data_IF_809119944092
#
_entry.id   IF_809119944092
#
_cell.length_a   1.000
_cell.length_b   1.000
_cell.length_c   1.000
_cell.angle_alpha   90.00
_cell.angle_beta   90.00
_cell.angle_gamma   90.00
#
_symmetry.space_group_name_H-M   'P 1'
#
loop_
_entity.id
_entity.type
_entity.pdbx_description
1 polymer ?
#
# COMPACT_ATOMS: atom_id res chain seq x y z
N UNK A 1 18.00 5.35 -39.82
CA UNK A 1 18.48 4.63 -41.15
C UNK A 1 18.12 5.20 -42.08
N UNK A 2 17.77 6.46 -41.94
CA UNK A 2 17.31 7.00 -43.47
C UNK A 2 18.87 7.76 -44.20
N UNK A 3 19.37 8.01 -43.32
CA UNK A 3 21.06 8.41 -43.89
C UNK A 3 21.75 7.09 -43.98
N UNK A 4 21.81 6.15 -43.38
CA UNK A 4 22.20 4.78 -44.08
C UNK A 4 21.55 4.71 -45.26
N UNK A 5 20.35 4.51 -45.56
CA UNK A 5 19.70 4.29 -46.81
C UNK A 5 20.08 5.35 -47.95
N UNK A 6 20.77 6.58 -47.70
CA UNK A 6 20.94 7.51 -48.35
C UNK A 6 22.53 6.98 -48.98
N UNK A 7 23.53 6.56 -48.01
CA UNK A 7 24.64 6.14 -48.18
C UNK A 7 25.71 7.22 -47.68
N UNK A 8 25.06 7.43 -46.45
CA UNK A 8 25.61 7.97 -45.53
C UNK A 8 26.91 6.94 -44.13
N UNK A 9 28.02 7.40 -44.16
CA UNK A 9 28.79 6.59 -43.68
C UNK A 9 28.31 6.32 -41.76
N UNK A 10 28.39 5.21 -41.19
CA UNK A 10 27.98 5.29 -39.54
C UNK A 10 28.74 6.66 -39.01
N UNK A 11 30.09 7.25 -39.38
CA UNK A 11 30.71 7.86 -38.82
C UNK A 11 30.06 9.29 -39.03
N UNK A 12 28.92 9.62 -39.83
CA UNK A 12 28.88 10.76 -40.07
C UNK A 12 27.64 10.91 -39.43
N UNK A 13 26.65 9.52 -39.08
CA UNK A 13 25.52 9.40 -38.90
C UNK A 13 25.76 9.43 -37.36
N UNK A 14 26.64 8.78 -36.99
CA UNK A 14 27.01 9.17 -35.06
C UNK A 14 27.34 10.36 -35.30
N UNK A 15 28.41 11.78 -35.82
CA UNK A 15 29.08 12.87 -35.36
C UNK A 15 27.17 13.64 -35.61
N UNK A 16 26.36 13.36 -36.77
CA UNK A 16 25.10 14.12 -36.85
C UNK A 16 24.13 13.50 -35.71
N UNK A 17 24.04 12.71 -35.32
CA UNK A 17 23.10 12.53 -34.32
C UNK A 17 23.97 12.12 -32.77
N UNK A 18 24.94 12.71 -32.78
CA UNK A 18 25.73 13.30 -31.77
C UNK A 18 25.52 12.22 -30.38
N UNK A 19 25.65 10.81 -31.25
CA UNK A 19 25.90 9.46 -30.59
C UNK A 19 26.86 8.76 -30.42
N UNK A 20 27.55 8.08 -29.68
CA UNK A 20 28.69 7.07 -30.17
C UNK A 20 28.46 6.52 -31.58
N UNK A 21 29.46 5.70 -31.72
CA UNK A 21 29.45 4.51 -33.66
C UNK A 21 29.44 3.39 -32.98
N UNK A 22 29.13 3.34 -31.70
CA UNK A 22 28.44 1.54 -31.17
C UNK A 22 27.67 1.71 -31.04
N UNK A 23 26.81 3.05 -30.73
CA UNK A 23 25.10 2.93 -30.33
C UNK A 23 24.54 2.80 -31.82
N UNK A 24 25.50 3.58 -33.23
CA UNK A 24 24.85 2.76 -34.46
C UNK A 24 24.77 1.87 -34.66
N UNK A 25 26.37 0.88 -34.36
CA UNK A 25 26.50 -0.31 -34.84
C UNK A 25 25.12 -1.58 -33.78
N UNK A 26 24.99 -1.06 -33.05
CA UNK A 26 24.00 -1.80 -31.96
C UNK A 26 22.45 -1.64 -32.87
N UNK A 27 22.44 -0.38 -33.22
CA UNK A 27 20.83 -0.39 -33.83
C UNK A 27 20.75 -0.64 -35.31
N UNK A 28 21.91 -0.87 -36.25
CA UNK A 28 22.07 -1.63 -37.47
C UNK A 28 22.08 -2.82 -37.13
N UNK A 29 22.95 -3.94 -36.16
CA UNK A 29 22.86 -4.55 -35.74
C UNK A 29 21.07 -5.33 -35.38
N UNK A 30 21.00 -4.93 -34.48
CA UNK A 30 18.91 -5.02 -34.19
C UNK A 30 18.10 -4.72 -35.28
N UNK A 31 17.89 -3.91 -35.66
CA UNK A 31 17.53 -3.45 -37.50
C UNK A 31 17.73 -5.32 -37.91
N UNK A 32 19.00 -5.16 -38.54
CA UNK A 32 19.39 -6.64 -39.50
C UNK A 32 18.93 -7.60 -38.65
N UNK A 33 18.82 -7.43 -37.31
CA UNK A 33 18.88 -9.60 -36.68
C UNK A 33 16.88 -9.50 -36.90
N UNK A 34 16.18 -8.31 -36.34
CA UNK A 34 14.88 -8.39 -36.09
C UNK A 34 14.32 -7.62 -36.48
N UNK A 35 14.76 -6.58 -37.88
CA UNK A 35 13.65 -5.44 -38.03
C UNK A 35 13.34 -4.62 -37.37
N UNK A 36 12.36 -3.67 -37.71
CA UNK A 36 11.61 -2.57 -36.76
C UNK A 36 11.59 -3.11 -35.23
N UNK A 37 11.41 -4.35 -34.98
CA UNK A 37 10.81 -4.56 -33.92
C UNK A 37 12.21 -4.85 -33.04
N UNK A 38 13.05 -4.99 -33.28
CA UNK A 38 14.33 -4.68 -32.75
C UNK A 38 14.86 -3.39 -32.30
N UNK A 39 14.25 -2.49 -32.67
CA UNK A 39 14.74 -1.35 -32.42
C UNK A 39 13.13 -0.75 -31.17
N UNK A 40 12.58 -1.24 -31.14
CA UNK A 40 11.79 -1.07 -29.61
C UNK A 40 12.34 -1.42 -28.30
N UNK A 41 12.55 0.08 -27.90
CA UNK A 41 12.88 -0.68 -26.76
C UNK A 41 11.45 -1.13 -25.67
N UNK A 42 12.40 -2.42 -25.06
CA UNK A 42 11.74 -2.86 -24.48
C UNK A 42 11.56 -2.40 -22.62
N UNK A 43 10.39 -2.97 -22.26
CA UNK A 43 10.36 -2.44 -20.79
C UNK A 43 11.23 -2.85 -19.82
N UNK A 44 11.88 -1.72 -19.24
CA UNK A 44 12.82 -1.36 -18.31
C UNK A 44 12.37 -2.19 -17.25
N UNK A 45 13.21 -3.24 -16.98
CA UNK A 45 12.93 -3.94 -14.93
C UNK A 45 12.87 -5.33 -16.25
N UNK A 46 13.01 -6.16 -14.51
CA UNK A 46 12.24 -7.66 -14.72
C UNK A 46 10.96 -7.96 -15.21
N UNK A 47 11.15 -8.97 -15.81
CA UNK A 47 9.48 -9.09 -16.07
C UNK A 47 8.75 -9.38 -14.91
N UNK A 48 7.21 -9.38 -14.74
CA UNK A 48 6.94 -9.50 -13.52
C UNK A 48 6.79 -11.30 -13.71
N UNK A 49 7.27 -11.75 -12.67
CA UNK A 49 7.15 -13.60 -12.74
C UNK A 49 5.50 -14.23 -12.25
N UNK A 50 5.10 -12.85 -11.58
CA UNK A 50 3.82 -13.92 -11.11
C UNK A 50 2.50 -13.43 -12.06
N UNK A 51 1.23 -14.53 -12.19
CA UNK A 51 0.38 -14.38 -13.01
C UNK A 51 -0.69 -12.83 -12.29
N UNK A 52 -0.56 -11.90 -12.94
CA UNK A 52 -0.28 -10.49 -12.19
C UNK A 52 -2.29 -9.99 -11.99
N UNK A 53 -2.91 -10.59 -13.39
CA UNK A 53 -3.93 -9.92 -14.14
C UNK A 53 -5.36 -11.28 -13.06
N UNK A 54 -4.55 -12.78 -12.84
CA UNK A 54 -5.38 -13.84 -12.46
C UNK A 54 -5.29 -13.38 -10.85
N UNK A 55 -4.27 -13.00 -10.21
CA UNK A 55 -3.93 -12.62 -8.73
C UNK A 55 -4.87 -11.66 -8.21
N UNK A 56 -5.16 -10.34 -9.14
CA UNK A 56 -5.67 -8.95 -8.77
C UNK A 56 -7.14 -9.89 -8.85
N UNK A 57 -7.66 -10.28 -9.57
CA UNK A 57 -8.67 -10.88 -9.64
C UNK A 57 -9.16 -12.04 -8.53
N UNK A 58 -8.71 -12.93 -8.09
CA UNK A 58 -8.66 -13.67 -7.14
C UNK A 58 -8.22 -12.47 -5.55
N UNK A 59 -7.90 -11.34 -5.84
CA UNK A 59 -7.90 -10.43 -4.16
C UNK A 59 -9.23 -9.65 -4.27
N UNK A 60 -9.99 -9.38 -5.59
CA UNK A 60 -11.07 -8.87 -5.80
C UNK A 60 -12.07 -9.69 -4.84
N UNK A 61 -12.54 -10.71 -5.62
CA UNK A 61 -13.16 -11.91 -4.80
C UNK A 61 -13.03 -12.62 -3.78
N UNK A 62 -11.59 -12.83 -2.82
CA UNK A 62 -11.57 -13.00 -1.66
C UNK A 62 -12.37 -11.89 -0.82
N UNK A 63 -11.82 -10.62 -0.97
CA UNK A 63 -12.37 -9.76 -0.25
C UNK A 63 -13.85 -9.44 -0.21
N UNK A 64 -14.56 -9.99 -0.86
CA UNK A 64 -15.89 -10.07 -0.67
C UNK A 64 -16.38 -11.02 0.72
N UNK A 65 -15.38 -11.70 0.75
CA UNK A 65 -15.59 -12.90 1.90
C UNK A 65 -15.09 -12.33 3.07
N UNK A 66 -15.70 -12.99 4.07
CA UNK A 66 -14.88 -13.23 5.70
C UNK A 66 -13.59 -14.32 5.92
N UNK A 67 -12.44 -13.77 6.15
CA UNK A 67 -11.60 -15.09 6.01
C UNK A 67 -12.12 -16.30 7.10
N UNK A 68 -13.17 -16.13 8.57
CA UNK A 68 -14.05 -16.72 8.69
C UNK A 68 -14.53 -17.51 7.68
N UNK A 69 -15.11 -17.59 6.39
CA UNK A 69 -15.99 -18.15 5.65
C UNK A 69 -14.65 -19.61 5.41
N UNK A 70 -13.46 -18.93 5.27
CA UNK A 70 -12.19 -20.00 4.39
C UNK A 70 -11.46 -20.98 5.49
N UNK A 71 -12.25 -21.04 7.25
CA UNK A 71 -11.75 -22.00 8.16
C UNK A 71 -10.55 -20.77 9.00
N UNK A 72 -10.24 -19.03 8.90
CA UNK A 72 -9.44 -18.45 9.39
C UNK A 72 -10.13 -17.69 10.61
N UNK A 73 -9.74 -18.33 12.27
CA UNK A 73 -9.57 -17.61 12.98
C UNK A 73 -10.05 -16.41 13.00
N UNK A 74 -10.18 -15.04 12.11
CA UNK A 74 -9.84 -13.82 11.63
C UNK A 74 -11.18 -13.20 11.41
N UNK A 75 -11.26 -12.01 11.84
CA UNK A 75 -12.58 -11.29 11.65
C UNK A 75 -12.28 -10.39 9.96
N UNK A 76 -10.51 -10.28 10.03
CA UNK A 76 -10.60 -9.25 9.06
C UNK A 76 -9.53 -9.79 8.02
N UNK A 77 -9.36 -9.69 6.77
CA UNK A 77 -8.11 -9.81 6.10
C UNK A 77 -7.02 -9.30 6.51
N UNK A 78 -5.64 -9.88 6.43
CA UNK A 78 -4.74 -9.39 6.57
C UNK A 78 -3.68 -9.83 5.28
N UNK A 79 -2.77 -8.68 4.61
CA UNK A 79 -1.61 -9.04 3.92
C UNK A 79 -0.67 -10.33 3.68
N UNK A 80 -0.99 -10.84 4.61
CA UNK A 80 -0.24 -12.37 5.20
C UNK A 80 -1.43 -13.17 5.22
N UNK A 81 -2.52 -13.18 5.30
CA UNK A 81 -3.40 -14.29 4.96
C UNK A 81 -4.11 -14.18 3.59
N UNK A 82 -4.24 -13.15 3.36
CA UNK A 82 -4.22 -12.68 1.56
C UNK A 82 -3.15 -13.56 1.24
N UNK A 83 -1.86 -13.64 1.56
CA UNK A 83 -0.79 -14.37 0.91
C UNK A 83 -1.04 -15.54 0.32
N UNK A 84 -1.00 -16.24 2.16
CA UNK A 84 -1.57 -17.89 2.30
C UNK A 84 -2.27 -18.08 1.44
N UNK A 85 -3.69 -17.43 1.44
CA UNK A 85 -4.77 -18.00 0.62
C UNK A 85 -4.72 -18.04 -0.57
N UNK A 86 -3.73 -16.97 -1.50
CA UNK A 86 -3.52 -16.85 -2.64
C UNK A 86 -2.80 -17.80 -3.25
N UNK A 87 -1.47 -18.20 -2.40
CA UNK A 87 -0.60 -19.21 -2.56
C UNK A 87 -1.36 -20.58 -2.18
N UNK A 88 -1.99 -20.67 -1.93
CA UNK A 88 -3.08 -22.19 -1.46
C UNK A 88 -3.70 -22.18 -2.78
N UNK A 89 -4.46 -21.46 -3.75
CA UNK A 89 -5.66 -21.47 -4.80
C UNK A 89 -4.46 -21.73 -6.09
N UNK A 90 -3.14 -20.89 -5.77
CA UNK A 90 -2.31 -20.72 -7.28
C UNK A 90 -0.94 -21.60 -7.12
N UNK A 91 -0.94 -22.23 -6.03
CA UNK A 91 0.63 -22.37 -6.18
C UNK A 91 1.72 -21.94 -5.94
N UNK A 92 1.56 -20.42 -6.10
CA UNK A 92 2.68 -19.60 -6.46
C UNK A 92 3.49 -19.31 -4.90
N UNK A 93 4.30 -18.70 -4.88
CA UNK A 93 5.24 -18.14 -3.67
C UNK A 93 5.50 -17.02 -3.51
N UNK A 94 3.98 -16.26 -3.69
CA UNK A 94 3.97 -15.04 -3.07
C UNK A 94 4.12 -14.30 -1.51
N UNK A 95 4.53 -13.26 -1.83
CA UNK A 95 4.70 -13.12 -0.44
C UNK A 95 3.75 -11.60 -0.22
N UNK A 96 3.84 -11.62 1.03
CA UNK A 96 2.69 -10.14 1.44
C UNK A 96 2.87 -9.30 0.95
N UNK A 97 4.34 -8.65 0.85
CA UNK A 97 4.58 -7.64 0.52
C UNK A 97 4.69 -7.11 -1.02
N UNK A 98 4.23 -8.25 -1.73
CA UNK A 98 3.76 -8.60 -3.30
C UNK A 98 2.27 -7.96 -2.90
N UNK A 99 1.69 -8.49 -2.28
CA UNK A 99 -0.07 -8.37 -2.37
C UNK A 99 -0.18 -7.15 -2.05
N UNK A 100 0.59 -6.28 -0.99
CA UNK A 100 0.86 -4.63 -0.66
C UNK A 100 0.35 -4.19 -1.57
N UNK A 101 1.56 -4.42 -2.37
CA UNK A 101 2.09 -3.42 -3.83
C UNK A 101 0.65 -3.70 -4.35
N UNK A 102 0.45 -4.72 -5.12
CA UNK A 102 -0.65 -5.06 -6.05
C UNK A 102 -2.47 -4.82 -5.46
N UNK A 103 -2.47 -4.32 -4.26
CA UNK A 103 -3.39 -3.87 -3.67
C UNK A 103 -4.50 -3.03 -4.34
N UNK A 104 -3.41 -1.69 -4.75
CA UNK A 104 -4.15 -0.61 -5.60
C UNK A 104 -4.34 -1.24 -7.03
N UNK A 105 -3.82 -1.63 -7.47
CA UNK A 105 -4.18 -2.20 -9.03
C UNK A 105 -5.02 -2.79 -8.89
N UNK A 106 -5.59 -3.75 -7.99
CA UNK A 106 -6.75 -4.38 -8.17
C UNK A 106 -7.82 -3.61 -7.37
N UNK A 107 -7.44 -2.64 -7.43
CA UNK A 107 -8.82 -1.47 -7.01
C UNK A 107 -9.20 -1.11 -5.86
N UNK A 108 -8.34 -1.78 -4.70
CA UNK A 108 -8.34 -2.12 -3.20
C UNK A 108 -7.02 -1.06 -2.89
N UNK A 109 -7.79 -0.16 -1.62
CA UNK A 109 -7.00 0.91 -0.86
C UNK A 109 -6.62 0.20 0.46
N UNK A 110 -5.81 -0.03 1.25
CA UNK A 110 -5.98 -0.40 2.22
C UNK A 110 -6.14 0.81 3.05
N UNK A 111 -7.22 0.86 4.14
CA UNK A 111 -7.13 1.74 5.14
C UNK A 111 -7.14 0.93 6.16
N UNK A 112 -6.18 1.61 7.42
CA UNK A 112 -6.29 1.16 8.69
C UNK A 112 -7.91 2.01 8.84
N UNK A 113 -8.22 0.66 9.92
CA UNK A 113 -9.56 1.12 10.95
C UNK A 113 -9.19 2.19 11.56
N UNK A 114 -9.53 3.66 11.82
CA UNK A 114 -9.54 4.20 12.86
C UNK A 114 -10.88 3.47 13.51
N UNK A 115 -10.50 2.33 14.99
CA UNK A 115 -11.58 2.12 15.77
C UNK A 115 -12.19 3.70 16.47
N UNK A 116 -12.70 4.19 15.83
CA UNK A 116 -13.65 5.17 16.54
C UNK A 116 -14.40 4.51 17.69
N UNK A 117 -14.43 4.15 18.87
CA UNK A 117 -15.62 3.07 19.50
C UNK A 117 -16.34 4.14 20.15
N UNK A 118 -17.40 4.35 18.82
CA UNK A 118 -19.01 4.51 19.02
C UNK A 118 -19.38 3.35 20.55
N UNK A 119 -18.98 3.65 21.56
CA UNK A 119 -19.74 3.09 22.70
C UNK A 119 -20.70 4.15 23.23
N UNK A 120 -21.83 3.75 23.22
CA UNK A 120 -23.03 4.56 24.02
C UNK A 120 -22.59 4.13 25.21
N UNK A 121 -22.38 4.91 26.41
CA UNK A 121 -22.55 4.66 27.43
C UNK A 121 -23.74 5.15 27.61
N UNK A 122 -25.33 3.99 28.03
CA UNK A 122 -25.94 4.83 28.94
C UNK A 122 -26.45 5.48 29.63
N UNK A 123 -24.92 5.49 30.52
CA UNK A 123 -24.78 6.67 31.84
C UNK A 123 -24.05 7.99 31.79
N UNK A 124 -23.38 8.16 30.43
CA UNK A 124 -22.58 9.23 30.21
C UNK A 124 -22.85 9.91 30.81
N UNK A 125 -24.45 10.95 30.86
CA UNK A 125 -24.65 12.16 31.53
C UNK A 125 -24.56 12.33 32.83
N UNK A 126 -24.58 11.06 33.69
CA UNK A 126 -24.29 11.16 35.03
C UNK A 126 -22.80 10.94 35.39
N UNK A 127 -21.51 10.45 34.46
CA UNK A 127 -20.16 10.56 34.84
C UNK A 127 -19.58 11.65 34.23
N UNK A 128 -20.13 12.28 33.43
CA UNK A 128 -19.51 13.64 32.79
C UNK A 128 -20.30 14.66 32.16
N UNK A 129 -19.74 15.64 31.95
CA UNK A 129 -20.36 17.03 32.09
C UNK A 129 -19.48 17.89 30.36
N UNK A 130 -19.94 18.26 29.34
CA UNK A 130 -18.94 18.88 28.25
C UNK A 130 -19.48 19.36 28.36
N UNK A 131 -19.17 21.19 28.43
CA UNK A 131 -19.27 21.95 27.84
C UNK A 131 -18.83 22.45 26.68
N UNK A 132 -19.44 22.59 25.68
CA UNK A 132 -19.34 23.26 23.65
C UNK A 132 -18.84 24.44 23.68
N UNK A 133 -17.87 24.97 23.00
CA UNK A 133 -17.29 26.32 22.83
C UNK A 133 -17.57 26.19 20.92
N UNK A 134 -17.59 27.23 20.53
CA UNK A 134 -17.95 28.04 19.47
C UNK A 134 -16.75 27.78 18.68
N UNK A 135 -15.23 27.66 19.00
CA UNK A 135 -14.62 27.09 18.52
C UNK A 135 -14.43 25.47 18.27
N UNK A 136 -15.23 24.87 18.27
CA UNK A 136 -15.00 23.47 18.64
C UNK A 136 -14.49 22.44 19.87
N UNK A 137 -13.88 23.68 20.52
CA UNK A 137 -13.45 23.04 21.69
C UNK A 137 -13.97 22.76 22.88
N UNK A 138 -14.04 22.04 23.68
CA UNK A 138 -14.98 21.76 25.01
C UNK A 138 -14.11 21.49 26.44
N UNK A 139 -15.00 21.75 27.11
CA UNK A 139 -14.10 21.38 28.67
C UNK A 139 -15.22 20.23 29.47
N UNK A 140 -13.96 19.32 29.89
CA UNK A 140 -15.16 17.89 29.95
C UNK A 140 -15.10 17.80 31.76
N UNK A 141 -15.79 18.01 32.55
CA UNK A 141 -16.03 17.88 33.59
C UNK A 141 -16.16 17.05 33.92
N UNK A 142 -15.74 15.59 35.12
CA UNK A 142 -15.76 14.70 35.70
C UNK A 142 -16.74 14.81 37.17
N UNK A 143 -17.90 13.77 36.93
CA UNK A 143 -19.14 14.45 37.69
C UNK A 143 -18.72 12.98 39.35
N UNK A 144 -17.95 11.88 39.13
CA UNK A 144 -18.17 10.68 39.78
C UNK A 144 -16.45 10.94 40.26
N UNK A 145 -16.56 11.22 41.39
CA UNK A 145 -14.90 12.00 41.95
C UNK A 145 -14.10 10.65 42.24
N UNK A 146 -14.81 9.66 42.64
CA UNK A 146 -14.04 8.25 43.01
C UNK A 146 -13.68 7.39 41.89
N UNK A 147 -14.15 8.03 40.42
CA UNK A 147 -13.40 7.42 39.01
C UNK A 147 -12.62 8.24 38.58
N UNK A 148 -12.68 9.35 39.42
CA UNK A 148 -11.47 10.56 39.00
C UNK A 148 -10.40 10.35 40.06
N UNK A 149 -10.06 9.81 41.25
CA UNK A 149 -9.33 9.55 42.02
C UNK A 149 -8.92 7.96 41.55
N UNK A 150 -9.22 6.79 41.61
CA UNK A 150 -8.59 5.83 40.69
C UNK A 150 -7.75 6.35 39.23
N UNK A 151 -8.90 6.89 38.47
CA UNK A 151 -7.90 7.74 37.53
C UNK A 151 -6.62 8.39 37.93
N UNK A 152 -6.35 9.11 38.26
CA UNK A 152 -5.33 9.76 39.46
C UNK A 152 -4.27 9.22 39.92
N UNK A 153 -4.81 7.68 40.62
CA UNK A 153 -3.91 6.70 41.09
C UNK A 153 -3.09 6.03 40.45
N UNK A 154 -4.00 5.76 39.13
CA UNK A 154 -3.42 4.98 37.86
C UNK A 154 -2.18 5.72 37.13
N UNK A 155 -2.87 7.09 36.95
CA UNK A 155 -2.20 8.18 36.18
C UNK A 155 -0.35 8.31 37.32
N UNK A 156 -0.65 8.42 38.49
CA UNK A 156 0.60 8.98 39.35
C UNK A 156 1.38 7.63 39.94
N UNK A 157 0.32 6.02 39.62
CA UNK A 157 1.59 5.24 39.58
C UNK A 157 2.53 4.67 37.95
N UNK A 158 2.10 5.48 37.03
CA UNK A 158 2.73 5.47 35.93
C UNK A 158 3.33 6.56 35.37
N UNK A 159 3.33 7.91 35.55
CA UNK A 159 3.45 8.86 35.36
C UNK A 159 3.66 9.96 36.75
N UNK A 160 5.17 9.66 37.50
CA UNK A 160 5.24 10.26 38.63
C UNK A 160 5.52 12.14 37.94
N UNK A 161 4.55 13.11 38.77
CA UNK A 161 4.57 14.27 38.19
C UNK A 161 3.47 14.82 37.72
N UNK A 162 2.75 14.23 37.02
CA UNK A 162 1.87 14.51 35.60
C UNK A 162 0.55 15.15 36.73
N UNK A 163 0.29 15.20 37.84
CA UNK A 163 -0.56 15.60 38.66
C UNK A 163 0.18 16.89 39.76
N UNK A 164 -0.89 18.03 40.02
CA UNK A 164 -0.54 18.84 40.22
C UNK A 164 -0.17 18.40 42.19
N UNK A 165 0.91 19.25 42.48
CA UNK A 165 0.92 18.62 43.76
C UNK A 165 -0.13 19.44 44.89
N UNK A 166 -1.17 18.25 45.63
CA UNK A 166 -2.71 18.57 46.34
C UNK A 166 -2.15 19.90 47.64
#
# INVERSE_FOLDING_TARGET
>A
MLMLHRGDCVSDVARTLCCARSSVGRWINWFTLSGIEGLKSLSAGRTRRWPFEHICTLLRELVKHSPGDFGYQRSRWSTELLAIKINEITGCQLHAGTVRRWLPSAGLVWRRAAPTLRIRDPHKDEKISIRYFQKGSGHITFKRLDLVEKMNDIVAKHYPGMLPVK
#
